data_IF_772558032166
#
_entry.id   IF_772558032166
#
_cell.length_a   1.000
_cell.length_b   1.000
_cell.length_c   1.000
_cell.angle_alpha   90.00
_cell.angle_beta   90.00
_cell.angle_gamma   90.00
#
_symmetry.space_group_name_H-M   'P 1'
#
loop_
_entity.id
_entity.type
_entity.pdbx_description
1 polymer ?
#
# COMPACT_ATOMS: atom_id res chain seq x y z
N UNK A 1 19.05 -7.34 3.60
CA UNK A 1 18.56 -6.12 4.82
C UNK A 1 17.63 -5.26 3.58
N UNK A 2 16.52 -5.06 3.81
CA UNK A 2 15.41 -3.88 3.21
C UNK A 2 15.96 -2.32 3.50
N UNK A 3 15.93 -1.90 2.42
CA UNK A 3 16.38 -0.47 2.86
C UNK A 3 15.47 0.59 1.82
N UNK A 4 15.02 1.54 2.35
CA UNK A 4 13.75 2.31 1.70
C UNK A 4 14.60 3.37 0.60
N UNK A 5 13.79 3.39 -0.46
CA UNK A 5 14.66 4.20 -1.76
C UNK A 5 14.66 5.52 -1.42
N UNK A 6 14.34 6.31 -0.44
CA UNK A 6 14.88 7.65 -0.18
C UNK A 6 15.28 7.12 1.48
N UNK A 7 16.03 7.43 1.60
CA UNK A 7 16.74 7.52 3.90
C UNK A 7 17.56 8.48 4.19
N UNK A 8 17.19 9.52 5.41
CA UNK A 8 17.72 10.55 5.66
C UNK A 8 18.05 10.34 7.66
N UNK A 9 18.72 10.67 8.45
CA UNK A 9 18.87 11.10 9.58
C UNK A 9 17.37 11.58 10.12
N UNK A 10 17.64 12.74 9.63
CA UNK A 10 16.08 13.90 10.06
C UNK A 10 14.97 14.04 8.92
N UNK A 11 14.00 14.73 9.39
CA UNK A 11 13.01 14.83 8.02
C UNK A 11 12.80 15.62 7.34
N UNK A 12 14.34 16.90 7.50
CA UNK A 12 14.08 17.67 6.54
C UNK A 12 15.14 17.30 5.63
N UNK A 13 16.30 16.55 5.68
CA UNK A 13 16.84 15.74 4.72
C UNK A 13 16.08 14.94 4.02
N UNK A 14 15.38 14.22 4.26
CA UNK A 14 14.19 13.24 4.15
C UNK A 14 13.41 13.88 2.96
N UNK A 15 12.99 15.07 3.52
CA UNK A 15 12.33 15.91 2.29
C UNK A 15 12.69 16.40 0.69
N UNK A 16 13.99 16.39 1.32
CA UNK A 16 14.96 17.02 0.47
C UNK A 16 15.51 16.20 -0.60
N UNK A 17 15.61 14.58 -0.47
CA UNK A 17 15.71 13.74 -1.17
C UNK A 17 14.52 13.69 -1.80
N UNK A 18 13.39 13.09 -1.07
CA UNK A 18 12.49 12.57 -1.56
C UNK A 18 11.95 13.96 -2.83
N UNK A 19 12.43 15.18 -2.74
CA UNK A 19 12.20 15.94 -3.68
C UNK A 19 13.30 16.21 -4.83
N UNK A 20 14.51 15.50 -4.55
CA UNK A 20 15.88 15.97 -5.71
C UNK A 20 16.59 14.88 -5.82
N UNK A 21 16.81 13.74 -5.20
CA UNK A 21 17.56 12.25 -5.81
C UNK A 21 16.66 11.61 -6.14
N UNK A 22 17.43 10.82 -7.06
CA UNK A 22 17.20 9.81 -7.17
C UNK A 22 17.00 8.36 -6.15
N UNK A 23 16.15 7.02 -6.57
CA UNK A 23 16.20 6.33 -5.34
C UNK A 23 17.28 5.39 -6.02
N UNK A 24 18.15 5.19 -4.89
CA UNK A 24 18.96 4.04 -5.07
C UNK A 24 18.53 2.74 -5.36
N UNK A 25 19.06 2.41 -6.01
CA UNK A 25 18.47 0.79 -6.71
C UNK A 25 19.56 0.01 -6.78
N UNK A 26 19.45 -1.35 -6.43
CA UNK A 26 20.17 -2.51 -5.91
C UNK A 26 20.46 -3.68 -7.54
N UNK A 27 21.62 -3.79 -8.27
CA UNK A 27 22.29 -4.77 -8.78
C UNK A 27 21.36 -5.95 -9.01
N UNK A 28 20.68 -6.32 -8.07
CA UNK A 28 19.89 -7.36 -7.67
C UNK A 28 18.40 -7.69 -8.52
N UNK A 29 17.91 -6.12 -8.96
CA UNK A 29 16.62 -5.82 -9.47
C UNK A 29 16.69 -6.23 -10.84
N UNK A 30 15.79 -7.27 -11.71
CA UNK A 30 15.58 -7.11 -13.01
C UNK A 30 15.91 -5.20 -13.84
N UNK A 31 16.01 -5.21 -14.72
CA UNK A 31 16.19 -4.01 -15.84
C UNK A 31 14.42 -3.67 -16.06
N UNK A 32 14.26 -4.66 -16.02
CA UNK A 32 12.03 -4.14 -15.94
C UNK A 32 11.74 -3.79 -14.84
N UNK A 33 12.30 -4.23 -13.60
CA UNK A 33 11.96 -3.92 -12.02
C UNK A 33 12.67 -2.49 -12.10
N UNK A 34 13.73 -2.31 -12.27
CA UNK A 34 14.52 -0.76 -12.07
C UNK A 34 13.25 -0.13 -12.50
N UNK A 35 13.11 -0.20 -14.02
CA UNK A 35 12.56 1.05 -14.60
C UNK A 35 11.02 1.07 -14.53
N UNK A 36 10.42 -0.06 -13.64
CA UNK A 36 9.09 0.51 -13.23
C UNK A 36 9.24 1.37 -11.83
N UNK A 37 10.28 0.91 -10.74
CA UNK A 37 10.07 1.79 -10.17
C UNK A 37 10.26 2.77 -10.20
N UNK A 38 11.80 3.30 -11.16
CA UNK A 38 11.48 5.02 -11.39
C UNK A 38 10.59 5.41 -12.13
N UNK A 39 9.78 4.72 -12.99
CA UNK A 39 8.66 5.63 -13.18
C UNK A 39 7.51 5.79 -12.34
N UNK A 40 7.56 4.71 -11.81
CA UNK A 40 6.53 5.33 -10.70
C UNK A 40 6.92 6.34 -9.57
N UNK A 41 8.17 6.50 -9.42
CA UNK A 41 9.05 7.55 -8.20
C UNK A 41 9.01 8.68 -9.35
N UNK A 42 8.98 8.80 -10.59
CA UNK A 42 9.06 10.02 -11.46
C UNK A 42 8.48 11.22 -10.13
N UNK A 43 9.67 12.16 -10.09
CA UNK A 43 9.22 13.43 -9.20
C UNK A 43 7.55 14.56 -10.34
N UNK A 44 8.09 14.66 -11.22
CA UNK A 44 6.69 14.99 -11.86
C UNK A 44 5.23 14.43 -11.88
N UNK A 45 4.51 14.69 -11.35
CA UNK A 45 3.19 13.68 -11.15
C UNK A 45 2.07 13.48 -12.40
N UNK A 46 2.91 14.61 -13.20
CA UNK A 46 2.40 14.45 -14.68
C UNK A 46 2.69 13.66 -15.65
N UNK A 47 4.10 13.32 -15.35
CA UNK A 47 4.65 12.27 -15.81
C UNK A 47 5.34 10.86 -15.49
N UNK A 48 4.39 10.81 -14.34
CA UNK A 48 4.57 9.56 -13.22
C UNK A 48 3.53 8.35 -14.00
N UNK A 49 4.14 6.93 -14.16
CA UNK A 49 3.60 5.85 -15.06
C UNK A 49 2.01 6.10 -14.01
N UNK A 50 0.80 5.69 -14.80
CA UNK A 50 -0.31 5.65 -14.49
C UNK A 50 -1.26 6.84 -14.39
N UNK A 51 -0.08 7.92 -14.57
CA UNK A 51 -1.52 9.54 -14.70
C UNK A 51 -1.61 10.01 -15.99
N UNK A 52 -1.50 9.20 -16.69
CA UNK A 52 -2.40 9.41 -18.05
C UNK A 52 -3.65 9.08 -17.90
N UNK A 53 -4.45 9.26 -19.04
CA UNK A 53 -5.83 8.86 -18.60
C UNK A 53 -6.26 7.70 -18.73
N UNK A 54 -5.27 6.49 -19.49
CA UNK A 54 -5.55 4.84 -19.27
C UNK A 54 -4.96 4.66 -18.00
N UNK A 55 -4.41 5.72 -16.96
CA UNK A 55 -4.64 4.99 -15.48
C UNK A 55 -3.63 3.69 -14.74
N UNK A 56 -4.63 3.12 -13.71
CA UNK A 56 -4.37 1.53 -14.12
C UNK A 56 -3.69 0.51 -15.01
N UNK A 57 -4.42 0.92 -16.36
CA UNK A 57 -3.91 -0.07 -17.56
C UNK A 57 -2.50 0.50 -17.88
N UNK A 58 -2.34 1.28 -18.05
CA UNK A 58 -0.71 2.12 -17.95
C UNK A 58 0.28 1.14 -17.31
N UNK A 59 0.07 0.96 -15.91
CA UNK A 59 0.47 0.23 -15.10
C UNK A 59 0.34 -1.50 -15.48
N UNK A 60 -0.31 -2.08 -15.58
CA UNK A 60 -0.74 -3.22 -16.24
C UNK A 60 0.11 -3.89 -17.33
N UNK A 61 0.36 -2.65 -18.09
CA UNK A 61 0.99 -3.12 -19.03
C UNK A 61 2.24 -2.63 -19.71
N UNK A 62 2.94 -2.64 -18.04
CA UNK A 62 4.34 -2.53 -18.08
C UNK A 62 4.88 -3.24 -18.29
N UNK A 63 6.19 -3.74 -19.06
CA UNK A 63 7.54 -5.36 -19.23
C UNK A 63 7.38 -5.76 -17.77
N UNK A 64 7.62 -5.42 -16.73
CA UNK A 64 7.02 -5.73 -15.66
C UNK A 64 6.02 -6.90 -15.28
N UNK A 65 5.49 -6.72 -15.85
CA UNK A 65 4.33 -7.61 -15.63
C UNK A 65 4.03 -8.53 -16.50
N UNK A 66 4.78 -8.59 -18.01
CA UNK A 66 4.40 -9.18 -19.11
C UNK A 66 3.71 -10.72 -18.68
N UNK A 67 4.24 -11.21 -17.74
CA UNK A 67 3.96 -12.82 -17.61
C UNK A 67 2.62 -13.10 -16.40
N UNK A 68 1.63 -11.60 -16.40
CA UNK A 68 0.43 -11.79 -15.85
C UNK A 68 -0.57 -11.44 -16.53
N UNK A 69 -1.86 -12.22 -15.99
CA UNK A 69 -2.77 -12.82 -16.76
C UNK A 69 -3.74 -12.04 -15.92
N UNK A 70 -4.42 -11.13 -16.03
CA UNK A 70 -5.19 -10.15 -15.55
C UNK A 70 -6.38 -10.30 -14.93
N UNK A 71 -6.64 -11.31 -16.01
CA UNK A 71 -8.04 -11.85 -15.78
C UNK A 71 -8.37 -13.10 -15.34
N UNK A 72 -7.20 -14.26 -15.11
CA UNK A 72 -7.37 -14.88 -14.58
C UNK A 72 -7.06 -14.84 -13.38
N UNK A 73 -6.08 -13.64 -12.58
CA UNK A 73 -5.75 -12.95 -11.69
C UNK A 73 -6.76 -12.74 -10.71
N UNK A 74 -7.72 -11.83 -11.65
CA UNK A 74 -8.51 -11.13 -10.85
C UNK A 74 -9.95 -12.61 -10.31
N UNK A 75 -9.80 -13.19 -11.12
CA UNK A 75 -10.79 -14.55 -10.69
C UNK A 75 -10.49 -15.25 -9.78
N UNK A 76 -8.74 -15.34 -9.17
CA UNK A 76 -8.33 -15.84 -8.33
C UNK A 76 -7.76 -17.06 -8.49
N UNK A 77 -7.33 -17.41 -10.08
CA UNK A 77 -6.84 -18.61 -10.82
C UNK A 77 -5.54 -18.71 -10.50
N UNK A 78 -4.70 -17.68 -10.37
CA UNK A 78 -3.32 -17.48 -10.48
C UNK A 78 -2.98 -18.54 -8.82
N UNK A 79 -2.14 -18.87 -8.79
CA UNK A 79 -1.96 -19.84 -7.24
C UNK A 79 -0.40 -19.05 -6.98
N UNK A 80 -1.10 -18.39 -5.76
CA UNK A 80 -0.38 -17.31 -5.00
C UNK A 80 1.12 -17.72 -5.08
N UNK A 81 2.43 -17.26 -4.64
CA UNK A 81 4.01 -17.54 -4.14
C UNK A 81 3.54 -18.35 -3.05
N UNK A 82 2.88 -17.19 -1.93
CA UNK A 82 3.15 -17.65 -0.69
C UNK A 82 1.87 -17.91 -0.24
N UNK A 83 1.47 -18.99 0.49
CA UNK A 83 0.29 -19.99 0.80
C UNK A 83 0.63 -19.82 2.17
N UNK A 84 0.05 -19.02 3.53
CA UNK A 84 0.07 -18.95 4.54
C UNK A 84 -0.26 -20.08 5.30
N UNK A 85 0.22 -20.72 6.56
CA UNK A 85 0.11 -21.89 7.11
C UNK A 85 -1.08 -21.29 8.57
N UNK A 86 -2.52 -21.47 8.27
CA UNK A 86 -3.63 -21.52 9.13
C UNK A 86 -4.12 -22.11 9.54
N UNK A 87 -3.38 -23.40 10.12
CA UNK A 87 -3.67 -24.47 10.87
C UNK A 87 -3.56 -23.80 12.94
N UNK A 88 -4.66 -24.01 13.49
CA UNK A 88 -4.34 -23.14 14.78
C UNK A 88 -4.30 -21.46 14.66
N UNK A 89 -5.07 -20.83 13.80
CA UNK A 89 -5.45 -19.86 13.76
C UNK A 89 -6.91 -19.56 14.11
N UNK A 90 -6.92 -19.68 15.70
CA UNK A 90 -8.35 -19.54 16.12
C UNK A 90 -7.88 -18.13 16.64
N UNK A 91 -7.82 -17.30 16.08
CA UNK A 91 -7.92 -15.46 16.87
C UNK A 91 -6.22 -15.08 17.21
N UNK A 92 -5.93 -14.20 16.41
CA UNK A 92 -5.27 -13.24 17.11
C UNK A 92 -3.93 -13.40 18.24
N UNK A 93 -3.57 -14.21 18.44
CA UNK A 93 -2.47 -14.90 19.67
C UNK A 93 -1.02 -14.73 18.98
N UNK A 94 -0.62 -14.60 17.80
CA UNK A 94 0.45 -14.63 17.42
C UNK A 94 1.41 -12.78 17.35
N UNK A 95 0.29 -12.00 17.86
CA UNK A 95 0.32 -10.86 17.94
C UNK A 95 -0.27 -10.36 19.69
N UNK A 96 0.51 -10.39 20.76
CA UNK A 96 0.36 -10.70 21.71
C UNK A 96 -0.13 -8.72 22.24
N UNK A 97 0.44 -7.68 20.92
CA UNK A 97 0.24 -6.63 21.42
C UNK A 97 -1.10 -6.19 20.87
N UNK A 98 -1.78 -6.92 20.05
CA UNK A 98 -3.04 -6.23 19.81
C UNK A 98 -4.04 -7.36 20.52
N UNK A 99 -3.80 -7.72 21.70
CA UNK A 99 -5.19 -7.79 22.52
C UNK A 99 -5.86 -6.61 23.06
N UNK A 100 -7.14 -6.00 22.33
CA UNK A 100 -7.52 -4.74 23.18
C UNK A 100 -8.77 -5.17 23.40
N UNK A 101 -8.51 -5.29 25.24
CA UNK A 101 -9.40 -5.58 26.05
C UNK A 101 -10.43 -5.16 26.10
N UNK A 102 -11.25 -5.03 25.19
CA UNK A 102 -12.82 -4.16 25.19
C UNK A 102 -12.45 -2.55 25.08
N UNK A 103 -13.65 -2.08 24.86
CA UNK A 103 -13.38 -1.20 24.03
C UNK A 103 -13.65 0.27 25.40
N UNK A 104 -12.40 1.06 24.89
CA UNK A 104 -12.35 2.08 26.17
C UNK A 104 -13.56 3.09 26.25
N UNK A 105 -14.32 3.19 27.17
CA UNK A 105 -15.32 4.40 27.34
C UNK A 105 -14.63 5.84 27.36
N UNK A 106 -15.28 7.01 26.41
CA UNK A 106 -14.95 7.93 25.97
C UNK A 106 -15.03 9.11 27.63
N UNK A 107 -13.75 9.18 27.61
CA UNK A 107 -13.61 10.57 28.69
C UNK A 107 -14.78 10.91 29.41
N UNK A 108 -15.59 11.70 27.84
CA UNK A 108 -17.01 12.73 28.12
C UNK A 108 -17.75 12.04 27.06
N UNK A 109 -19.25 12.47 27.19
CA UNK A 109 -20.26 11.98 26.21
C UNK A 109 -20.11 12.85 25.19
N UNK A 110 -20.24 12.93 23.84
CA UNK A 110 -20.39 14.39 22.95
C UNK A 110 -22.22 14.33 22.89
N UNK A 111 -22.39 15.73 22.75
CA UNK A 111 -23.66 16.02 22.66
C UNK A 111 -24.64 15.74 21.96
N UNK A 112 -25.87 15.65 21.93
CA UNK A 112 -26.69 15.38 21.15
C UNK A 112 -26.72 15.88 19.57
N UNK A 113 -26.42 17.24 19.44
CA UNK A 113 -25.95 17.73 18.48
C UNK A 113 -24.96 17.70 17.51
N UNK A 114 -23.83 17.05 18.11
CA UNK A 114 -22.57 16.59 17.50
C UNK A 114 -22.89 15.03 17.18
N UNK A 115 -23.56 14.34 17.91
CA UNK A 115 -24.09 13.10 17.78
C UNK A 115 -25.07 13.33 15.85
N UNK A 116 -25.52 14.69 16.21
CA UNK A 116 -26.43 14.46 14.33
C UNK A 116 -25.02 14.73 12.95
N UNK A 117 -23.92 15.52 13.51
CA UNK A 117 -22.99 15.08 12.52
C UNK A 117 -22.07 13.46 12.14
N UNK A 118 -23.07 12.46 12.76
CA UNK A 118 -22.40 11.40 12.65
C UNK A 118 -24.08 10.79 11.40
N UNK A 119 -25.12 11.00 11.62
CA UNK A 119 -26.25 10.87 10.26
C UNK A 119 -25.59 9.74 9.30
N UNK A 120 -26.36 9.06 9.02
CA UNK A 120 -26.16 8.34 7.60
C UNK A 120 -24.36 7.38 7.92
N UNK A 121 -23.62 7.36 8.71
CA UNK A 121 -22.49 6.63 8.88
C UNK A 121 -23.11 5.40 8.97
N UNK A 122 -24.19 5.20 9.88
CA UNK A 122 -24.28 2.99 9.34
C UNK A 122 -24.26 2.75 8.28
N UNK A 123 -23.50 1.45 7.96
CA UNK A 123 -23.76 0.44 6.18
C UNK A 123 -23.64 -0.71 6.77
N UNK A 124 -24.26 -1.23 6.18
CA UNK A 124 -24.38 -2.94 5.70
C UNK A 124 -23.83 -3.36 4.07
N UNK A 125 -23.30 -4.24 3.95
CA UNK A 125 -23.19 -4.72 2.61
C UNK A 125 -24.21 -5.41 2.54
N UNK A 126 -25.20 -5.59 1.72
CA UNK A 126 -25.75 -6.41 1.63
C UNK A 126 -25.70 -7.76 0.38
#
# INVERSE_FOLDING_TARGET
MFQFPFDAEDDMELFESIRNDRPALTEELSEEAQCLILRLLEKNPCDRLGSSEAGAEEVKAHEFFEDIDWEEFLERELMPPFKPDVSGLTESTRQSECQAWGLMPPAKAISPEAQQLFEGFDYSAE
#
